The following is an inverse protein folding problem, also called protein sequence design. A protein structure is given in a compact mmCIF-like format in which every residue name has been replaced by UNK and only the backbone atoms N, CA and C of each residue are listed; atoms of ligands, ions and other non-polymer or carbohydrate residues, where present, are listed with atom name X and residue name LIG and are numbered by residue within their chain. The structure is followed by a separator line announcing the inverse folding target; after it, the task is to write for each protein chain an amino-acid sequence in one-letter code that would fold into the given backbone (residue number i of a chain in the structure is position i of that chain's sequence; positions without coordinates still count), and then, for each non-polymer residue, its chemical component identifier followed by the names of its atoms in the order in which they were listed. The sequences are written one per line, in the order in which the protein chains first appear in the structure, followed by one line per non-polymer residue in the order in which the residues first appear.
data_IF_239657684968
#
_entry.id   IF_239657684968
#
_cell.length_a   1.000
_cell.length_b   1.000
_cell.length_c   1.000
_cell.angle_alpha   90.00
_cell.angle_beta   90.00
_cell.angle_gamma   90.00
#
_symmetry.space_group_name_H-M   'P 1'
#
loop_
_entity.id
_entity.type
_entity.pdbx_description
1 polymer ?
#
# COMPACT_ATOMS: atom_id res chain seq x y z
N UNK A 1 -3.34 17.28 -17.51
CA UNK A 1 -2.89 18.25 -17.05
C UNK A 1 -2.55 18.55 -15.36
N UNK A 2 -1.82 17.57 -15.19
CA UNK A 2 -1.94 17.38 -13.69
C UNK A 2 -0.67 18.65 -13.52
N UNK A 3 -1.28 19.88 -12.57
CA UNK A 3 -0.77 21.25 -12.63
C UNK A 3 0.34 21.02 -11.50
N UNK A 4 1.63 21.24 -11.99
CA UNK A 4 3.00 21.62 -11.27
C UNK A 4 2.83 21.89 -9.73
N UNK A 5 1.91 22.78 -9.64
CA UNK A 5 1.55 23.36 -8.39
C UNK A 5 1.01 22.47 -7.19
N UNK A 6 0.62 21.33 -8.00
CA UNK A 6 -0.39 20.79 -6.70
C UNK A 6 0.73 19.35 -6.35
N UNK A 7 1.46 18.85 -7.34
CA UNK A 7 2.57 17.91 -6.60
C UNK A 7 3.62 18.73 -5.73
N UNK A 8 4.07 20.07 -6.10
CA UNK A 8 4.51 20.62 -5.19
C UNK A 8 4.12 20.81 -3.87
N UNK A 9 2.64 21.61 -4.01
CA UNK A 9 1.71 21.64 -2.61
C UNK A 9 1.81 20.29 -1.60
N UNK A 10 1.54 19.20 -2.52
CA UNK A 10 1.57 17.73 -1.46
C UNK A 10 3.06 17.48 -1.18
N UNK A 11 3.78 17.80 -1.94
CA UNK A 11 5.66 17.51 -1.35
C UNK A 11 5.98 18.44 -0.80
N UNK A 12 4.92 19.59 -0.23
CA UNK A 12 5.49 21.07 0.57
C UNK A 12 5.99 20.13 1.44
N UNK A 13 6.77 20.77 2.57
CA UNK A 13 6.73 20.10 4.17
C UNK A 13 5.85 20.80 4.98
N UNK A 14 5.44 21.82 4.67
CA UNK A 14 4.14 22.14 4.92
C UNK A 14 2.84 22.22 4.97
N UNK A 15 2.71 21.81 3.76
CA UNK A 15 1.45 20.95 3.75
C UNK A 15 1.66 20.06 4.87
N UNK A 16 2.23 19.04 3.95
CA UNK A 16 2.51 17.35 4.91
C UNK A 16 2.41 17.61 6.58
N UNK A 17 3.07 19.05 6.69
CA UNK A 17 3.15 19.02 8.48
C UNK A 17 1.79 19.51 9.20
N UNK A 18 0.86 20.35 7.92
CA UNK A 18 -0.28 21.33 8.76
C UNK A 18 -1.59 20.06 7.99
N UNK A 19 -0.87 19.34 7.25
CA UNK A 19 -2.55 18.16 6.72
C UNK A 19 -2.18 17.10 8.10
N UNK A 20 -0.44 16.36 8.94
CA UNK A 20 -0.83 15.73 9.44
C UNK A 20 -1.30 16.06 10.90
N UNK A 21 -0.70 18.00 11.14
CA UNK A 21 -1.14 18.53 12.19
C UNK A 21 -2.88 18.25 12.69
N UNK A 22 -3.39 18.85 11.55
CA UNK A 22 -5.01 19.06 11.66
C UNK A 22 -5.19 17.79 11.64
N UNK A 23 -5.21 16.25 10.91
CA UNK A 23 -5.25 14.78 11.45
C UNK A 23 -5.32 14.50 12.77
N UNK A 24 -3.59 14.98 13.16
CA UNK A 24 -3.68 14.63 15.02
C UNK A 24 -4.71 15.45 15.69
N UNK A 25 -4.99 16.60 15.41
CA UNK A 25 -5.38 17.55 16.58
C UNK A 25 -7.01 17.62 16.40
N UNK A 26 -7.58 16.91 15.17
CA UNK A 26 -8.95 16.98 15.45
C UNK A 26 -9.94 15.73 15.83
N UNK A 27 -8.83 14.66 15.69
CA UNK A 27 -9.62 13.13 15.38
C UNK A 27 -11.08 12.77 14.72
N UNK A 28 -11.67 13.91 14.17
CA UNK A 28 -13.00 13.98 13.24
C UNK A 28 -13.49 13.10 12.35
N UNK A 29 -12.34 12.94 11.44
CA UNK A 29 -12.74 12.66 9.62
C UNK A 29 -11.69 11.67 9.89
N UNK A 30 -12.07 10.33 10.31
CA UNK A 30 -11.63 9.69 9.96
C UNK A 30 -12.59 8.97 8.90
N UNK A 31 -12.27 8.28 7.62
CA UNK A 31 -13.33 7.82 6.61
C UNK A 31 -12.19 6.67 6.08
N UNK A 32 -13.73 5.76 5.72
CA UNK A 32 -13.42 4.17 5.28
C UNK A 32 -13.23 4.40 3.59
N UNK A 33 -12.31 4.10 3.23
CA UNK A 33 -12.59 4.20 1.63
C UNK A 33 -13.00 2.70 1.30
N UNK A 34 -14.25 2.71 0.56
CA UNK A 34 -14.53 1.29 0.53
C UNK A 34 -14.75 1.21 -1.26
N UNK A 35 -14.46 -0.07 -1.77
CA UNK A 35 -15.02 -0.68 -2.69
C UNK A 35 -15.93 -1.30 -2.81
N UNK A 36 -17.15 -1.23 -3.30
CA UNK A 36 -18.64 -2.02 -2.85
C UNK A 36 -19.43 -1.80 -4.08
N UNK A 37 -20.85 -2.63 -4.33
CA UNK A 37 -21.80 -2.87 -5.24
C UNK A 37 -22.72 -1.38 -5.07
N UNK A 38 -23.42 -0.60 -5.75
CA UNK A 38 -24.02 0.26 -5.48
C UNK A 38 -25.38 -0.07 -4.85
N UNK A 39 -25.97 -1.56 -4.54
CA UNK A 39 -26.80 -2.05 -3.84
C UNK A 39 -26.40 -2.56 -2.80
N UNK A 40 -26.98 -2.57 -1.47
CA UNK A 40 -26.17 -3.90 -0.86
C UNK A 40 -27.62 -5.05 -0.45
N UNK A 41 -28.18 -4.72 -1.10
CA UNK A 41 -28.71 -6.11 -1.29
C UNK A 41 -28.70 -6.89 -3.06
N UNK A 42 -27.54 -7.81 -2.59
CA UNK A 42 -26.90 -8.23 -3.54
C UNK A 42 -28.10 -9.64 -3.55
N UNK A 43 -28.62 -9.68 -5.13
CA UNK A 43 -28.85 -10.77 -5.42
C UNK A 43 -28.91 -11.45 -6.33
N UNK A 44 -27.81 -12.33 -6.07
CA UNK A 44 -26.78 -13.37 -7.11
C UNK A 44 -27.38 -14.18 -7.94
N UNK A 45 -28.33 -13.43 -9.15
CA UNK A 45 -28.53 -14.55 -10.01
C UNK A 45 -27.31 -15.42 -9.91
N UNK A 46 -26.95 -16.91 -9.97
CA UNK A 46 -25.74 -17.53 -10.22
C UNK A 46 -25.76 -18.09 -11.55
N UNK A 47 -27.34 -17.76 -12.45
CA UNK A 47 -26.93 -18.06 -13.92
C UNK A 47 -26.71 -16.90 -14.54
N UNK A 48 -26.30 -15.61 -14.24
CA UNK A 48 -25.74 -14.67 -15.05
C UNK A 48 -24.33 -14.55 -15.47
N UNK A 49 -24.11 -14.73 -16.42
CA UNK A 49 -22.65 -14.87 -17.19
C UNK A 49 -22.37 -13.17 -17.46
N UNK A 50 -23.25 -12.43 -17.32
CA UNK A 50 -23.11 -11.26 -18.09
C UNK A 50 -23.17 -10.15 -16.92
N UNK A 51 -23.44 -10.67 -15.09
CA UNK A 51 -23.20 -9.11 -14.35
C UNK A 51 -21.77 -9.36 -13.70
N UNK A 52 -21.27 -8.30 -14.78
CA UNK A 52 -20.43 -7.00 -14.86
C UNK A 52 -20.59 -6.17 -13.81
N UNK A 53 -21.10 -6.29 -12.60
CA UNK A 53 -21.67 -5.34 -11.47
C UNK A 53 -20.64 -4.36 -11.38
N UNK A 54 -21.10 -2.78 -12.11
CA UNK A 54 -20.23 -1.58 -11.65
C UNK A 54 -20.29 -1.74 -10.04
N UNK A 55 -18.71 -1.75 -9.88
CA UNK A 55 -18.22 -1.54 -8.43
C UNK A 55 -17.55 -0.42 -8.12
N UNK A 56 -18.11 0.88 -7.44
CA UNK A 56 -18.41 1.98 -6.66
C UNK A 56 -17.18 2.28 -5.77
N UNK A 57 -16.17 3.21 -5.97
CA UNK A 57 -15.75 3.43 -4.46
C UNK A 57 -16.85 4.44 -3.70
N UNK A 58 -16.82 4.50 -2.78
CA UNK A 58 -16.93 5.62 -2.01
C UNK A 58 -16.03 5.78 -0.59
N UNK A 59 -16.39 7.27 0.18
CA UNK A 59 -16.09 7.35 1.07
C UNK A 59 -16.93 7.29 2.16
N UNK A 60 -16.95 6.77 3.42
CA UNK A 60 -18.03 6.29 4.58
C UNK A 60 -17.25 6.42 5.98
N UNK A 61 -18.24 7.48 6.92
CA UNK A 61 -17.93 7.52 8.45
C UNK A 61 -17.38 6.37 8.81
N UNK A 62 -16.17 6.51 9.49
CA UNK A 62 -15.93 5.31 10.62
C UNK A 62 -16.36 5.52 11.67
N UNK A 63 -17.48 6.05 12.25
CA UNK A 63 -18.26 5.94 13.25
C UNK A 63 -19.73 5.44 13.28
N UNK A 64 -20.46 6.12 11.66
CA UNK A 64 -21.58 5.57 11.46
C UNK A 64 -21.76 4.81 10.46
N UNK A 65 -20.49 4.16 9.76
CA UNK A 65 -20.48 3.67 8.61
C UNK A 65 -21.50 4.27 7.47
N UNK A 66 -21.82 5.49 7.60
CA UNK A 66 -23.06 6.25 6.58
C UNK A 66 -21.86 6.33 5.60
N UNK A 67 -22.63 6.13 4.12
CA UNK A 67 -21.71 7.12 3.32
C UNK A 67 -22.05 8.10 2.77
N UNK A 68 -20.99 9.12 3.15
CA UNK A 68 -20.50 10.62 3.10
C UNK A 68 -20.10 10.96 1.63
N UNK A 69 -19.91 10.09 0.71
CA UNK A 69 -19.84 10.45 -0.32
C UNK A 69 -19.19 9.28 -1.19
N UNK A 70 -20.18 9.52 -2.76
CA UNK A 70 -19.34 8.52 -3.97
C UNK A 70 -18.56 9.58 -4.60
N UNK A 71 -17.23 8.20 -5.07
CA UNK A 71 -16.13 8.65 -5.77
C UNK A 71 -16.19 7.89 -6.89
N UNK A 72 -15.57 8.87 -8.34
CA UNK A 72 -14.88 7.93 -9.49
C UNK A 72 -13.78 7.29 -8.96
N UNK A 73 -13.65 6.26 -9.67
CA UNK A 73 -12.39 5.61 -9.85
C UNK A 73 -11.53 6.64 -10.56
N UNK A 74 -10.52 7.11 -9.51
CA UNK A 74 -9.58 8.02 -10.02
C UNK A 74 -8.61 7.77 -11.75
N UNK A 75 -8.89 6.59 -12.36
CA UNK A 75 -8.41 6.58 -13.49
C UNK A 75 -9.68 5.53 -14.65
N UNK A 76 -10.92 6.14 -14.06
CA UNK A 76 -12.10 5.40 -15.36
C UNK A 76 -12.05 4.67 -16.04
N UNK A 77 -11.28 3.06 -15.04
CA UNK A 77 -11.30 2.22 -15.47
C UNK A 77 -11.70 1.01 -14.78
N UNK A 78 -12.27 -0.13 -15.51
CA UNK A 78 -12.70 -1.57 -14.92
C UNK A 78 -11.72 -2.14 -14.62
N UNK A 79 -10.47 -2.14 -14.53
CA UNK A 79 -9.36 -2.50 -13.87
C UNK A 79 -9.19 -3.14 -12.44
N UNK A 80 -9.11 -3.96 -12.27
CA UNK A 80 -8.94 -4.11 -10.57
C UNK A 80 -8.04 -3.69 -10.10
N UNK A 81 -7.82 -2.79 -9.56
CA UNK A 81 -6.79 -1.93 -8.30
C UNK A 81 -7.01 -2.53 -7.20
N UNK A 82 -5.73 -2.58 -7.30
CA UNK A 82 -5.24 -2.94 -5.27
C UNK A 82 -4.64 -1.68 -4.45
N UNK A 83 -5.27 -1.72 -2.90
CA UNK A 83 -4.80 -0.56 -2.53
C UNK A 83 -3.47 -1.03 -1.43
N UNK A 84 -2.41 -0.80 -1.66
CA UNK A 84 -1.11 -0.79 -1.19
C UNK A 84 -0.67 0.21 0.20
N UNK A 85 -1.51 0.69 0.54
CA UNK A 85 -1.69 1.65 1.78
C UNK A 85 -2.08 2.95 1.48
N UNK A 86 -2.14 3.10 2.99
CA UNK A 86 -2.79 4.42 2.96
C UNK A 86 -2.22 5.41 4.29
N UNK A 87 -1.88 6.50 4.13
CA UNK A 87 -1.16 7.38 5.40
C UNK A 87 -1.76 8.58 5.02
N UNK A 88 -2.69 9.24 5.83
CA UNK A 88 -2.62 10.79 6.22
C UNK A 88 -4.05 11.19 5.07
N UNK A 89 -4.92 10.49 4.64
CA UNK A 89 -6.14 10.68 3.24
C UNK A 89 -4.94 10.74 2.21
N UNK A 90 -3.94 10.19 1.89
CA UNK A 90 -3.57 9.61 0.65
C UNK A 90 -3.28 8.55 0.85
N UNK A 91 -3.65 7.17 -0.46
CA UNK A 91 -3.71 5.88 -0.62
C UNK A 91 -2.97 5.76 -1.93
N UNK A 92 -2.22 4.76 -1.82
CA UNK A 92 -1.13 4.24 -2.73
C UNK A 92 -2.09 2.92 -3.22
N UNK A 93 -2.08 3.00 -4.79
CA UNK A 93 -3.10 2.16 -5.45
C UNK A 93 -2.38 1.71 -7.06
N UNK A 94 -2.66 0.83 -7.24
CA UNK A 94 -1.71 0.10 -8.62
C UNK A 94 -2.92 -1.37 -8.87
N UNK A 95 -2.18 -1.91 -10.26
CA UNK A 95 -2.91 -3.07 -10.51
C UNK A 95 -2.91 -4.13 -9.30
N UNK A 96 -4.04 -5.12 -9.30
CA UNK A 96 -3.43 -6.17 -8.13
C UNK A 96 -2.40 -7.03 -8.76
N UNK A 97 -2.29 -7.45 -10.34
CA UNK A 97 -1.17 -7.82 -10.59
C UNK A 97 0.01 -7.00 -11.00
N UNK A 98 0.56 -6.41 -9.84
CA UNK A 98 1.60 -5.83 -9.99
C UNK A 98 3.25 -6.07 -10.93
N UNK A 99 3.35 -5.51 -11.50
CA UNK A 99 5.10 -5.71 -12.73
C UNK A 99 5.62 -4.59 -12.52
N UNK A 100 7.05 -4.79 -12.97
CA UNK A 100 7.98 -3.81 -12.36
C UNK A 100 7.30 -2.31 -13.32
N UNK A 101 6.49 -2.19 -14.37
CA UNK A 101 5.92 -1.42 -14.70
C UNK A 101 4.50 -0.77 -14.66
N UNK A 102 4.14 -1.67 -13.76
CA UNK A 102 2.79 -1.21 -13.47
C UNK A 102 2.81 0.06 -13.05
N UNK A 103 1.40 1.01 -13.47
CA UNK A 103 1.62 2.43 -12.79
C UNK A 103 1.60 2.33 -11.33
N UNK A 104 2.11 3.35 -10.58
CA UNK A 104 1.91 3.20 -9.36
C UNK A 104 0.96 4.35 -9.25
N UNK A 105 0.11 4.40 -8.49
CA UNK A 105 -0.35 5.81 -8.15
C UNK A 105 -0.75 6.28 -6.39
N UNK A 106 -0.67 7.54 -6.28
CA UNK A 106 -0.79 7.99 -4.94
C UNK A 106 -2.17 9.11 -5.42
N UNK A 107 -3.31 8.52 -4.78
CA UNK A 107 -4.78 9.30 -5.01
C UNK A 107 -5.24 9.59 -3.35
N UNK A 108 -5.21 11.39 -3.64
CA UNK A 108 -6.21 11.79 -2.72
C UNK A 108 -7.39 11.97 -2.75
N UNK A 109 -8.61 10.87 -2.08
CA UNK A 109 -9.74 10.58 -2.80
C UNK A 109 -10.26 12.16 -2.14
N UNK A 110 -10.28 12.43 -0.70
CA UNK A 110 -10.73 13.69 -0.67
C UNK A 110 -10.62 15.06 -1.42
N UNK A 111 -9.97 15.10 -2.61
CA UNK A 111 -10.07 16.23 -3.52
C UNK A 111 -9.53 15.44 -4.84
N UNK A 112 -10.04 14.17 -4.94
CA UNK A 112 -10.17 13.55 -6.05
C UNK A 112 -8.63 13.98 -7.00
N UNK A 113 -7.88 13.80 -6.85
CA UNK A 113 -6.41 14.25 -7.04
C UNK A 113 -5.54 12.93 -7.32
N UNK A 114 -4.67 12.68 -8.45
CA UNK A 114 -3.99 11.55 -8.36
C UNK A 114 -2.34 12.18 -8.65
N UNK A 115 -1.46 11.85 -8.02
CA UNK A 115 -0.17 11.61 -8.91
C UNK A 115 0.69 10.35 -9.06
N UNK A 116 1.08 9.97 -10.05
CA UNK A 116 2.08 9.21 -10.93
C UNK A 116 3.15 9.47 -10.30
N UNK A 117 4.13 8.61 -9.70
CA UNK A 117 5.58 8.43 -10.19
C UNK A 117 5.99 8.17 -11.01
N UNK A 118 6.68 8.67 -11.23
CA UNK A 118 7.66 8.06 -13.01
C UNK A 118 7.96 6.50 -12.21
N UNK A 119 8.11 5.75 -13.75
CA UNK A 119 8.08 4.87 -13.76
C UNK A 119 9.57 4.60 -13.71
N UNK A 120 10.41 3.58 -12.75
CA UNK A 120 11.48 3.21 -12.50
C UNK A 120 12.31 3.40 -13.70
N UNK A 121 13.51 3.35 -13.85
CA UNK A 121 14.45 3.79 -15.97
C UNK A 121 15.21 2.51 -15.59
N UNK A 122 15.36 2.05 -13.94
CA UNK A 122 16.79 1.47 -13.82
C UNK A 122 17.11 -0.11 -14.11
N UNK A 123 15.99 -0.56 -14.73
CA UNK A 123 16.13 -2.33 -14.93
C UNK A 123 15.40 -2.59 -16.10
N UNK A 124 16.47 -2.76 -16.62
CA UNK A 124 16.35 -3.87 -18.32
C UNK A 124 15.64 -5.57 -18.08
N UNK A 125 15.46 -5.77 -16.83
CA UNK A 125 15.34 -6.79 -16.90
C UNK A 125 13.82 -7.44 -16.07
N UNK A 126 13.41 -8.40 -16.75
CA UNK A 126 12.06 -8.80 -16.24
C UNK A 126 12.01 -9.14 -14.39
N UNK A 127 11.25 -8.05 -13.80
CA UNK A 127 10.89 -8.57 -12.86
C UNK A 127 9.71 -8.71 -12.46
N UNK A 128 8.86 -9.31 -11.22
CA UNK A 128 7.46 -9.38 -10.78
C UNK A 128 7.39 -8.55 -9.50
N UNK A 129 6.81 -7.90 -9.21
CA UNK A 129 6.81 -6.94 -7.70
C UNK A 129 5.66 -8.04 -6.93
N UNK A 130 6.48 -8.46 -5.54
CA UNK A 130 6.30 -9.16 -4.48
C UNK A 130 5.55 -8.72 -2.90
N UNK A 131 5.99 -6.99 -3.09
CA UNK A 131 5.06 -6.42 -2.09
C UNK A 131 5.27 -4.63 -2.92
N UNK A 132 4.65 -4.21 -2.43
CA UNK A 132 4.26 -2.58 -2.72
C UNK A 132 4.18 -1.80 -1.41
N UNK A 133 4.63 -1.31 -0.62
CA UNK A 133 4.12 -0.63 0.55
C UNK A 133 4.11 0.93 0.81
N UNK A 134 2.67 1.70 0.96
CA UNK A 134 3.26 2.84 1.14
C UNK A 134 2.60 3.70 2.69
N UNK A 135 3.14 4.15 2.91
CA UNK A 135 3.34 5.68 4.04
C UNK A 135 3.98 6.75 4.38
N UNK A 136 3.72 7.12 5.39
CA UNK A 136 4.63 8.62 6.01
C UNK A 136 5.48 8.23 6.64
N UNK A 137 6.99 8.53 6.32
CA UNK A 137 7.83 8.66 7.11
C UNK A 137 8.12 9.85 8.09
N UNK A 138 7.88 9.95 9.54
CA UNK A 138 7.60 10.94 10.22
C UNK A 138 9.25 11.12 10.51
N UNK A 139 9.97 10.81 10.71
CA UNK A 139 11.71 11.45 10.65
C UNK A 139 12.54 11.60 9.69
N UNK A 140 12.42 11.39 8.69
CA UNK A 140 12.51 12.23 7.28
C UNK A 140 11.46 13.06 6.61
N UNK A 141 10.35 13.47 7.56
CA UNK A 141 9.50 14.35 7.17
C UNK A 141 8.87 13.79 5.55
N UNK A 142 8.29 12.80 4.77
CA UNK A 142 8.18 12.66 3.82
C UNK A 142 7.73 11.35 3.40
N UNK A 143 6.79 11.28 2.61
CA UNK A 143 5.54 9.88 1.75
C UNK A 143 7.12 8.91 1.24
N UNK A 144 6.80 7.45 1.41
CA UNK A 144 7.86 6.60 0.60
C UNK A 144 6.43 5.20 0.30
N UNK A 145 7.21 5.35 -0.89
CA UNK A 145 6.25 3.85 -1.72
C UNK A 145 7.85 3.04 -1.29
N UNK A 146 8.00 2.12 -0.86
CA UNK A 146 8.94 0.63 -0.76
C UNK A 146 8.28 -0.68 -1.38
N UNK A 147 9.24 -0.89 -2.69
CA UNK A 147 8.76 -1.93 -3.73
C UNK A 147 9.96 -2.31 -3.74
N UNK A 148 9.07 -3.75 -3.86
CA UNK A 148 10.01 -5.25 -3.64
C UNK A 148 9.86 -6.06 -5.01
N UNK A 149 11.00 -6.48 -5.51
CA UNK A 149 10.64 -7.25 -6.88
C UNK A 149 12.10 -8.53 -6.82
N UNK A 150 11.41 -8.89 -7.89
CA UNK A 150 11.48 -10.74 -7.74
C UNK A 150 12.19 -11.04 -9.34
N UNK A 151 13.32 -11.37 -9.88
CA UNK A 151 13.74 -12.01 -11.03
C UNK A 151 12.87 -13.37 -11.34
N UNK A 152 12.83 -14.30 -12.53
CA UNK A 152 12.53 -15.56 -12.65
C UNK A 152 13.65 -16.19 -11.80
N UNK A 153 14.86 -15.69 -11.79
CA UNK A 153 16.25 -16.41 -11.46
C UNK A 153 16.24 -16.14 -10.17
N UNK A 154 15.21 -16.25 -9.34
CA UNK A 154 15.06 -15.66 -7.69
C UNK A 154 15.89 -14.78 -7.11
N UNK A 155 16.72 -13.46 -7.97
CA UNK A 155 17.00 -12.54 -7.33
C UNK A 155 16.31 -11.23 -6.93
N UNK A 156 16.35 -10.71 -5.55
CA UNK A 156 15.78 -9.87 -5.41
C UNK A 156 16.19 -8.20 -5.75
N UNK A 157 15.19 -7.12 -6.24
CA UNK A 157 15.72 -5.59 -6.06
C UNK A 157 14.90 -5.30 -5.17
N UNK A 158 14.98 -4.04 -4.42
CA UNK A 158 14.57 -3.04 -3.54
C UNK A 158 14.48 -1.58 -4.24
N UNK A 159 13.62 -1.19 -4.15
CA UNK A 159 13.87 0.18 -4.72
C UNK A 159 12.82 1.21 -3.42
N UNK A 160 12.85 2.33 -2.84
CA UNK A 160 12.35 3.16 -2.39
C UNK A 160 11.69 4.79 -3.41
N UNK A 161 10.61 4.94 -3.38
CA UNK A 161 10.00 6.08 -3.88
C UNK A 161 10.23 7.03 -2.50
N UNK A 162 10.80 8.40 -2.97
CA UNK A 162 10.23 9.48 -2.29
C UNK A 162 9.67 10.94 -3.07
N UNK A 163 8.28 10.56 -2.25
CA UNK A 163 7.34 11.60 -3.02
C UNK A 163 7.95 12.89 -2.67
N UNK A 164 9.01 14.08 -1.71
CA UNK A 164 9.54 14.95 -2.00
C UNK A 164 10.65 15.06 -2.64
N UNK A 165 11.47 13.91 -3.62
CA UNK A 165 12.53 14.05 -4.47
C UNK A 165 11.69 13.87 -5.80
N UNK A 166 10.94 13.33 -5.83
CA UNK A 166 10.41 12.39 -6.79
C UNK A 166 10.97 11.48 -7.69
N UNK A 167 11.39 10.81 -6.89
CA UNK A 167 12.52 9.52 -7.73
C UNK A 167 12.48 8.64 -7.03
N UNK A 168 13.13 7.16 -7.63
CA UNK A 168 13.40 6.07 -7.04
C UNK A 168 14.42 5.90 -6.62
N UNK A 169 14.59 5.19 -5.40
CA UNK A 169 16.15 5.01 -5.28
C UNK A 169 16.29 3.64 -5.27
N UNK A 170 17.51 2.94 -5.92
CA UNK A 170 18.04 1.58 -5.61
C UNK A 170 18.30 1.23 -4.38
N UNK A 171 18.35 -0.06 -3.80
CA UNK A 171 18.67 -0.38 -2.69
C UNK A 171 19.88 -1.22 -3.15
N UNK A 172 21.07 -1.02 -2.58
CA UNK A 172 22.71 -1.71 -3.17
C UNK A 172 22.68 -3.00 -2.50
N UNK A 173 22.56 -2.67 -0.81
CA UNK A 173 22.51 -3.96 0.05
C UNK A 173 21.30 -4.57 0.36
N UNK A 174 21.03 -6.35 -0.29
CA UNK A 174 20.11 -6.80 0.18
C UNK A 174 21.00 -7.88 0.52
N UNK A 175 20.14 -8.48 2.32
CA UNK A 175 20.84 -9.15 2.78
C UNK A 175 20.42 -10.77 2.01
N UNK A 176 21.22 -11.67 2.09
CA UNK A 176 21.26 -12.84 1.44
C UNK A 176 19.87 -13.91 2.16
N UNK A 177 19.68 -13.53 3.29
CA UNK A 177 18.29 -14.23 3.67
C UNK A 177 17.03 -14.13 3.64
N UNK A 178 16.93 -12.98 2.49
CA UNK A 178 15.90 -12.27 2.47
C UNK A 178 15.44 -13.23 0.30
N UNK A 179 16.94 -14.43 0.59
CA UNK A 179 16.34 -15.01 -1.00
C UNK A 179 15.19 -16.51 -0.32
N UNK A 180 13.96 -16.00 -0.43
CA UNK A 180 13.17 -17.18 0.21
C UNK A 180 11.63 -16.66 -0.32
N UNK A 181 10.53 -17.53 0.38
CA UNK A 181 9.27 -17.35 -0.76
C UNK A 181 8.97 -15.90 0.01
N UNK A 182 7.92 -15.18 -0.72
CA UNK A 182 6.84 -13.86 -0.13
C UNK A 182 5.67 -14.32 -0.55
N UNK A 183 4.55 -13.78 0.76
CA UNK A 183 3.08 -14.25 0.19
C UNK A 183 2.89 -12.84 -0.17
N UNK A 184 2.51 -12.40 -1.40
CA UNK A 184 1.72 -11.77 -2.13
C UNK A 184 0.69 -10.51 -1.39
N UNK A 185 0.84 -9.30 -1.55
CA UNK A 185 0.32 -8.33 -0.56
C UNK A 185 0.18 -8.70 1.21
N UNK A 186 0.49 -8.84 1.66
CA UNK A 186 0.58 -9.04 2.91
C UNK A 186 2.06 -8.12 4.03
N UNK A 187 1.93 -7.01 3.51
CA UNK A 187 2.64 -5.55 3.93
C UNK A 187 1.81 -4.53 4.52
N UNK A 188 2.70 -4.09 5.26
CA UNK A 188 2.50 -2.85 5.94
C UNK A 188 3.60 -1.94 6.23
N UNK A 189 3.02 -0.05 6.46
CA UNK A 189 4.02 0.96 6.14
C UNK A 189 3.96 1.41 7.26
N UNK A 190 4.51 1.46 8.25
CA UNK A 190 4.78 2.57 10.05
C UNK A 190 6.04 3.13 10.08
N UNK A 191 5.49 4.12 10.39
CA UNK A 191 6.93 5.33 10.94
C UNK A 191 7.93 5.26 9.93
N UNK A 192 7.67 5.30 8.92
CA UNK A 192 8.77 4.99 7.78
C UNK A 192 9.90 3.64 7.84
N UNK A 193 9.23 2.52 8.52
CA UNK A 193 9.48 1.12 8.34
C UNK A 193 8.36 0.57 7.10
N UNK A 194 8.91 -0.89 6.43
CA UNK A 194 7.77 -1.51 5.44
C UNK A 194 7.84 -2.56 6.25
N UNK A 195 7.04 -3.05 6.64
CA UNK A 195 7.09 -4.69 7.09
C UNK A 195 6.27 -5.50 6.61
N UNK A 196 7.15 -6.45 6.46
CA UNK A 196 6.44 -7.93 5.69
C UNK A 196 6.17 -8.92 5.75
N UNK A 197 5.66 -10.02 5.74
CA UNK A 197 5.28 -11.53 6.33
C UNK A 197 6.50 -12.30 5.35
N UNK A 198 7.00 -13.13 5.33
CA UNK A 198 8.35 -13.63 4.65
C UNK A 198 7.73 -15.22 5.40
N UNK A 199 8.34 -16.17 4.30
CA UNK A 199 8.41 -17.58 4.60
C UNK A 199 9.36 -18.31 4.28
N UNK A 200 10.04 -18.96 5.42
CA UNK A 200 11.64 -19.77 5.42
C UNK A 200 11.29 -21.06 5.49
N UNK A 201 11.15 -21.78 4.63
CA UNK A 201 10.66 -23.66 4.57
C UNK A 201 9.29 -23.29 5.40
N UNK A 202 9.30 -23.74 6.52
CA UNK A 202 7.92 -24.14 7.96
C UNK A 202 8.09 -22.89 8.27
N UNK A 203 8.60 -21.77 8.50
CA UNK A 203 8.52 -20.71 9.79
C UNK A 203 8.65 -19.62 8.80
N UNK A 204 7.32 -18.82 9.59
CA UNK A 204 6.92 -17.67 9.20
C UNK A 204 7.80 -16.69 10.04
N UNK A 205 8.31 -15.80 9.31
CA UNK A 205 8.87 -14.45 10.09
C UNK A 205 8.38 -13.21 9.39
N UNK A 206 8.88 -12.52 9.72
CA UNK A 206 8.27 -10.66 9.65
C UNK A 206 9.90 -10.11 9.41
N UNK A 207 9.58 -9.43 7.97
CA UNK A 207 10.98 -8.58 7.68
C UNK A 207 10.70 -7.62 8.08
N UNK A 208 11.40 -6.42 8.40
CA UNK A 208 11.33 -4.39 8.32
C UNK A 208 12.68 -4.53 7.66
N UNK A 209 11.94 -3.31 7.19
CA UNK A 209 13.12 -2.45 6.23
C UNK A 209 12.87 -0.50 6.44
N UNK A 210 13.44 -0.65 7.02
CA UNK A 210 13.83 1.10 7.20
C UNK A 210 13.93 2.00 6.16
N UNK A 211 13.17 2.70 5.84
CA UNK A 211 13.63 3.69 4.21
C UNK A 211 14.43 4.73 4.33
N UNK A 212 15.66 5.27 5.77
CA UNK A 212 16.16 6.05 6.07
C UNK A 212 17.18 5.27 6.45
N UNK A 213 17.23 4.63 7.22
CA UNK A 213 18.76 3.82 7.52
C UNK A 213 18.76 2.81 6.29
N UNK A 214 18.26 2.52 5.48
CA UNK A 214 18.24 1.48 4.64
C UNK A 214 18.44 0.11 5.41
N UNK A 215 17.93 -0.31 6.38
CA UNK A 215 18.64 -1.61 7.38
C UNK A 215 17.00 -2.38 7.18
N UNK A 216 17.90 -3.67 6.96
CA UNK A 216 16.80 -5.27 7.34
C UNK A 216 17.22 -5.80 8.38
N UNK A 217 15.59 -6.04 9.03
CA UNK A 217 15.90 -6.64 10.64
C UNK A 217 14.75 -8.17 10.17
N UNK A 218 14.61 -8.83 11.22
CA UNK A 218 13.65 -10.12 10.63
C UNK A 218 13.48 -10.27 12.22
N UNK A 219 12.20 -10.47 12.13
CA UNK A 219 11.75 -11.04 13.42
C UNK A 219 10.92 -12.41 13.14
N UNK A 220 11.32 -13.24 13.84
CA UNK A 220 10.58 -15.09 13.94
C UNK A 220 9.12 -14.76 14.69
N UNK A 221 8.26 -14.93 13.63
CA UNK A 221 6.90 -14.95 14.35
C UNK A 221 6.39 -16.20 15.54
N UNK A 222 5.58 -15.47 16.34
CA UNK A 222 5.42 -16.38 17.70
C UNK A 222 5.55 -18.00 16.84
N UNK A 223 5.40 -19.01 17.23
CA UNK A 223 4.95 -20.10 17.15
C UNK A 223 2.99 -20.70 16.92
N UNK A 224 2.88 -19.63 18.09
CA UNK A 224 1.13 -19.67 17.82
C UNK A 224 0.50 -19.64 16.81
N UNK A 225 1.19 -19.11 15.76
CA UNK A 225 0.87 -18.90 14.76
C UNK A 225 1.35 -19.39 13.58
N UNK A 226 0.71 -20.77 13.62
CA UNK A 226 1.13 -21.91 12.41
C UNK A 226 0.54 -22.01 11.22
N UNK A 227 -0.69 -21.00 11.49
CA UNK A 227 -1.68 -21.50 10.31
C UNK A 227 -1.32 -20.35 8.91
N UNK A 228 -0.65 -20.82 7.91
CA UNK A 228 -0.12 -20.17 6.78
C UNK A 228 -1.31 -19.65 5.96
N UNK A 229 -2.38 -19.71 5.52
CA UNK A 229 -3.31 -18.74 4.96
C UNK A 229 -4.08 -17.33 5.27
N UNK A 230 -4.35 -17.36 6.75
CA UNK A 230 -4.91 -16.12 7.64
C UNK A 230 -3.86 -15.05 8.23
N UNK A 231 -2.51 -15.02 7.93
CA UNK A 231 -1.61 -14.00 8.66
C UNK A 231 -1.78 -13.12 7.74
N UNK A 232 -2.50 -12.00 7.97
CA UNK A 232 -2.05 -11.06 7.80
C UNK A 232 -1.09 -9.82 9.09
N UNK A 233 -0.17 -8.30 8.62
CA UNK A 233 0.31 -7.95 9.52
C UNK A 233 -0.30 -6.33 9.32
N UNK A 234 -0.83 -5.34 10.16
CA UNK A 234 -1.52 -4.50 10.38
C UNK A 234 -1.14 -3.34 11.44
N UNK A 235 -1.65 -2.16 11.42
CA UNK A 235 -1.37 -1.39 12.66
C UNK A 235 -2.75 -1.24 13.50
N UNK A 236 -2.09 -1.65 14.86
CA UNK A 236 -2.93 -1.15 15.98
C UNK A 236 -2.77 -0.47 16.59
N UNK A 237 -3.52 0.65 17.42
CA UNK A 237 -3.16 1.71 18.47
C UNK A 237 -1.36 2.13 18.51
N UNK A 238 -1.10 2.36 16.53
CA UNK A 238 0.66 2.74 17.36
C UNK A 238 1.59 1.31 17.17
N UNK A 239 0.84 0.08 16.95
CA UNK A 239 1.71 -0.69 17.20
C UNK A 239 1.68 -1.93 15.71
N UNK A 240 2.19 -2.44 15.93
CA UNK A 240 2.81 -3.64 14.58
C UNK A 240 1.78 -4.81 15.03
N UNK A 241 1.21 -5.09 14.49
CA UNK A 241 0.24 -6.64 15.14
C UNK A 241 0.42 -7.62 13.91
N UNK A 242 0.52 -8.88 14.15
CA UNK A 242 0.52 -9.77 13.41
C UNK A 242 -1.28 -10.27 13.83
N UNK A 243 -2.32 -10.46 12.46
CA UNK A 243 -3.74 -10.43 12.82
C UNK A 243 -3.80 -11.91 12.21
N UNK A 244 -4.57 -13.01 12.55
CA UNK A 244 -5.21 -14.27 11.96
C UNK A 244 -6.76 -13.88 11.77
N UNK A 245 -6.88 -14.54 10.22
CA UNK A 245 -8.21 -14.00 10.09
C UNK A 245 -9.21 -15.50 9.93
N UNK A 246 -9.54 -15.74 10.63
CA UNK A 246 -10.58 -16.85 11.15
C UNK A 246 -11.81 -16.50 9.82
N UNK A 247 -11.59 -17.52 8.57
CA UNK A 247 -12.78 -17.74 7.99
C UNK A 247 -13.63 -18.59 8.60
N UNK A 248 -15.05 -17.85 9.04
CA UNK A 248 -16.60 -18.80 9.57
C UNK A 248 -17.02 -19.30 8.21
#
# INVERSE_FOLDING_TARGET
CTCKSWSDLIGSSSFVSTHLHRNITKHAHVYLLCLHHPNFECVIDPDDPYLEEELQWSLFSNETFEQCSKLSHPLESTKHYAIYGSSNGLVCISDEILNFDSPIHIWNPSVRKLRTPPISTNINIKFSCVALQFGFHPGVNDYKAVRMMRTNKGALAVEVYSFRTDSWKMIEVIPPWLKCSWQHHKGTFFNGVAYHIIEKGPIFSVMSFDSASEEFQEFIAPDAICRRSALCIDVYKKHICLLCRFYS
#
